data_IF_221177504450
#
_entry.id   IF_221177504450
#
_cell.length_a   1.000
_cell.length_b   1.000
_cell.length_c   1.000
_cell.angle_alpha   90.00
_cell.angle_beta   90.00
_cell.angle_gamma   90.00
#
_symmetry.space_group_name_H-M   'P 1'
#
loop_
_entity.id
_entity.type
_entity.pdbx_description
1 polymer ?
#
# COMPACT_ATOMS: atom_id res chain seq x y z
N UNK A 1 34.55 -51.77 61.15
CA UNK A 1 33.55 -52.14 59.95
C UNK A 1 32.20 -51.51 59.92
N UNK A 2 31.43 -50.72 60.56
CA UNK A 2 30.50 -50.04 60.40
C UNK A 2 30.85 -48.68 59.16
N UNK A 3 32.32 -47.68 58.80
CA UNK A 3 32.24 -47.28 58.79
C UNK A 3 32.17 -47.34 57.04
N UNK A 4 32.64 -48.32 56.54
CA UNK A 4 32.96 -48.79 55.45
C UNK A 4 31.74 -48.87 54.81
N UNK A 5 30.97 -49.37 55.32
CA UNK A 5 29.70 -50.31 54.37
C UNK A 5 28.80 -49.02 54.49
N UNK A 6 28.76 -47.85 55.46
CA UNK A 6 27.68 -46.92 55.25
C UNK A 6 28.43 -45.98 53.60
N UNK A 7 30.02 -45.67 53.70
CA UNK A 7 30.38 -45.22 52.48
C UNK A 7 30.00 -46.31 51.13
N UNK A 8 30.34 -47.40 51.28
CA UNK A 8 29.99 -47.75 49.65
C UNK A 8 28.20 -48.28 49.53
N UNK A 9 27.75 -47.78 50.60
CA UNK A 9 26.19 -47.63 50.07
C UNK A 9 25.71 -46.38 49.98
N UNK A 10 26.43 -45.18 50.06
CA UNK A 10 26.33 -44.00 49.52
C UNK A 10 26.85 -43.77 48.02
N UNK A 11 28.16 -44.28 47.83
CA UNK A 11 28.72 -44.08 46.58
C UNK A 11 27.59 -45.03 45.55
N UNK A 12 26.96 -45.95 46.05
CA UNK A 12 26.41 -46.93 45.21
C UNK A 12 24.80 -46.26 44.38
N UNK A 13 23.51 -45.78 45.83
CA UNK A 13 23.06 -44.62 45.36
C UNK A 13 23.52 -43.42 44.83
N UNK A 14 24.83 -42.78 44.86
CA UNK A 14 25.27 -41.67 44.26
C UNK A 14 25.63 -42.23 42.77
N UNK A 15 26.21 -43.20 42.47
CA UNK A 15 26.46 -43.60 40.90
C UNK A 15 24.82 -43.96 40.26
N UNK A 16 23.79 -44.80 41.21
CA UNK A 16 22.36 -44.87 40.13
C UNK A 16 21.84 -43.48 40.08
N UNK A 17 22.10 -42.91 40.75
CA UNK A 17 21.45 -40.87 40.50
C UNK A 17 22.03 -40.31 39.28
N UNK A 18 23.16 -40.66 39.17
CA UNK A 18 24.66 -40.20 37.71
C UNK A 18 24.38 -40.64 36.79
N UNK A 19 23.99 -42.17 36.79
CA UNK A 19 23.81 -43.00 35.91
C UNK A 19 22.42 -42.31 35.19
N UNK A 20 21.41 -42.45 35.85
CA UNK A 20 19.89 -41.70 35.73
C UNK A 20 19.84 -39.87 34.78
N UNK A 21 20.74 -39.21 35.88
CA UNK A 21 21.31 -37.68 34.91
C UNK A 21 21.67 -38.21 33.73
N UNK A 22 22.63 -38.69 33.74
CA UNK A 22 23.24 -39.04 32.24
C UNK A 22 22.38 -39.42 31.01
N UNK A 23 21.18 -40.11 31.43
CA UNK A 23 20.30 -40.57 30.55
C UNK A 23 19.39 -39.81 29.95
N UNK A 24 19.16 -39.22 31.30
CA UNK A 24 18.29 -37.89 31.20
C UNK A 24 18.75 -36.65 30.25
N UNK A 25 20.26 -36.28 30.74
CA UNK A 25 20.69 -35.14 29.60
C UNK A 25 21.15 -36.06 28.19
N UNK A 26 21.01 -36.99 27.79
CA UNK A 26 20.97 -37.62 26.23
C UNK A 26 19.65 -37.91 25.39
N UNK A 27 18.69 -37.97 26.52
CA UNK A 27 17.71 -37.56 26.26
C UNK A 27 16.42 -36.40 25.92
N UNK A 28 16.88 -35.32 27.01
CA UNK A 28 16.61 -34.30 26.96
C UNK A 28 16.53 -33.26 25.44
N UNK A 29 17.93 -33.51 24.75
CA UNK A 29 18.48 -32.92 23.13
C UNK A 29 17.22 -33.60 22.12
N UNK A 30 16.71 -35.11 22.28
CA UNK A 30 16.26 -35.93 21.50
C UNK A 30 14.82 -34.66 21.60
N UNK A 31 13.94 -35.05 22.69
CA UNK A 31 13.00 -34.24 22.98
C UNK A 31 12.74 -32.22 21.90
N UNK A 32 14.27 -32.16 22.85
CA UNK A 32 14.01 -30.79 21.77
C UNK A 32 14.54 -30.78 20.38
N UNK A 33 14.10 -32.04 19.61
CA UNK A 33 14.54 -32.33 18.54
C UNK A 33 13.64 -32.47 17.70
N UNK A 34 12.43 -32.48 17.87
CA UNK A 34 11.25 -32.64 17.66
C UNK A 34 10.34 -31.44 16.77
N UNK A 35 11.45 -30.80 16.10
CA UNK A 35 10.58 -29.96 15.14
C UNK A 35 10.11 -30.53 14.29
N UNK A 36 8.79 -29.89 13.95
CA UNK A 36 7.42 -29.85 13.29
C UNK A 36 7.45 -30.33 11.98
N UNK A 37 7.11 -31.65 11.95
CA UNK A 37 7.23 -32.75 11.24
C UNK A 37 6.13 -32.21 9.74
N UNK A 38 5.69 -31.70 9.85
CA UNK A 38 4.09 -31.22 8.84
C UNK A 38 4.72 -30.13 7.97
N UNK A 39 6.11 -30.60 6.71
CA UNK A 39 6.27 -29.60 5.67
C UNK A 39 5.64 -30.57 4.69
N UNK A 40 4.98 -29.44 3.49
CA UNK A 40 4.80 -30.03 2.02
C UNK A 40 5.94 -30.15 1.31
N UNK A 41 6.26 -31.17 0.72
CA UNK A 41 7.59 -31.32 0.04
C UNK A 41 7.06 -30.38 -1.39
N UNK A 42 8.35 -29.17 -1.38
CA UNK A 42 8.28 -28.47 -2.56
C UNK A 42 7.61 -28.65 -4.16
N UNK A 43 7.93 -29.94 -4.35
CA UNK A 43 7.72 -30.57 -5.60
C UNK A 43 5.62 -30.80 -5.53
N UNK A 44 5.02 -30.52 -4.29
CA UNK A 44 3.26 -31.03 -3.79
C UNK A 44 3.06 -29.35 -3.78
N UNK A 45 4.05 -28.34 -3.90
CA UNK A 45 3.09 -27.22 -3.82
C UNK A 45 3.45 -26.18 -4.94
N UNK A 46 2.05 -25.06 -5.26
CA UNK A 46 2.17 -24.53 -6.07
C UNK A 46 2.11 -23.06 -5.43
N UNK A 47 3.68 -22.50 -6.21
CA UNK A 47 3.77 -20.94 -5.84
C UNK A 47 2.63 -19.64 -6.63
N UNK A 48 1.59 -19.54 -5.52
CA UNK A 48 0.77 -18.47 -5.59
C UNK A 48 1.96 -17.13 -6.21
N UNK A 49 1.26 -16.17 -7.15
CA UNK A 49 1.95 -15.14 -7.66
C UNK A 49 0.64 -14.03 -7.00
N UNK A 50 -0.44 -13.82 -7.79
CA UNK A 50 -1.20 -13.46 -7.61
C UNK A 50 -2.55 -13.31 -7.58
N UNK A 51 -3.45 -12.94 -6.83
CA UNK A 51 -5.17 -12.60 -7.01
C UNK A 51 -5.49 -11.97 -7.84
N UNK A 52 -6.62 -12.43 -8.48
CA UNK A 52 -7.81 -11.59 -9.60
C UNK A 52 -9.00 -11.61 -8.73
N UNK A 53 -9.82 -10.37 -8.25
CA UNK A 53 -10.92 -10.66 -7.89
C UNK A 53 -12.07 -9.94 -8.52
N UNK A 54 -13.41 -10.65 -8.98
CA UNK A 54 -13.98 -9.91 -9.63
C UNK A 54 -15.73 -10.29 -8.98
N UNK A 55 -16.90 -9.96 -9.65
CA UNK A 55 -17.93 -10.38 -9.25
C UNK A 55 -18.70 -10.39 -10.84
N UNK A 56 -19.76 -11.69 -10.84
CA UNK A 56 -20.13 -11.80 -11.92
C UNK A 56 -21.59 -10.95 -12.16
N UNK A 57 -22.13 -11.30 -10.82
CA UNK A 57 -23.62 -10.94 -10.50
C UNK A 57 -23.02 -10.72 -8.98
N UNK A 58 -24.63 -9.87 -8.03
CA UNK A 58 -24.61 -9.57 -6.70
C UNK A 58 -24.56 -10.78 -5.87
N UNK A 59 -24.38 -12.15 -6.23
CA UNK A 59 -24.39 -13.04 -5.53
C UNK A 59 -23.24 -14.10 -5.84
N UNK A 60 -22.38 -13.81 -7.11
CA UNK A 60 -21.72 -14.67 -7.29
C UNK A 60 -20.38 -13.97 -7.74
N UNK A 61 -19.43 -14.31 -6.72
CA UNK A 61 -17.74 -13.65 -6.82
C UNK A 61 -16.96 -14.95 -7.54
N UNK A 62 -16.16 -14.21 -8.04
CA UNK A 62 -15.14 -14.62 -9.11
C UNK A 62 -13.85 -14.82 -8.53
N UNK A 63 -12.80 -15.46 -8.25
CA UNK A 63 -11.30 -15.35 -7.68
C UNK A 63 -10.38 -16.33 -9.15
N UNK A 64 -9.73 -15.58 -9.14
CA UNK A 64 -8.64 -16.19 -10.20
C UNK A 64 -7.25 -15.91 -9.49
N UNK A 65 -6.25 -16.93 -9.46
CA UNK A 65 -5.07 -16.72 -8.88
C UNK A 65 -3.97 -17.78 -10.55
N UNK A 66 -3.00 -16.55 -10.06
CA UNK A 66 -1.89 -16.90 -11.15
C UNK A 66 -1.14 -17.53 -10.45
N UNK A 67 -0.52 -18.59 -10.60
CA UNK A 67 0.88 -19.34 -9.74
C UNK A 67 1.63 -20.24 -11.05
N UNK A 68 2.45 -20.44 -10.35
CA UNK A 68 4.16 -20.66 -11.58
C UNK A 68 4.00 -22.17 -11.50
N UNK A 69 4.13 -22.76 -12.46
CA UNK A 69 4.51 -24.09 -12.96
C UNK A 69 6.11 -24.06 -13.02
N UNK A 70 6.72 -25.24 -12.58
CA UNK A 70 7.77 -25.81 -12.94
C UNK A 70 7.86 -26.93 -13.45
N UNK A 71 8.05 -26.66 -14.65
CA UNK A 71 8.62 -27.73 -15.73
C UNK A 71 10.17 -28.16 -15.40
N UNK A 72 11.05 -29.25 -15.63
CA UNK A 72 11.84 -29.56 -15.14
C UNK A 72 13.01 -29.47 -16.42
N UNK A 73 13.93 -28.54 -16.34
CA UNK A 73 14.60 -28.09 -17.36
C UNK A 73 14.13 -26.28 -17.30
N UNK A 74 14.61 -26.23 -16.15
CA UNK A 74 14.69 -24.48 -15.80
C UNK A 74 13.72 -23.32 -16.45
N UNK A 75 12.52 -24.02 -17.24
CA UNK A 75 11.41 -23.17 -17.39
C UNK A 75 10.06 -23.37 -16.70
N UNK A 76 10.33 -22.03 -16.35
CA UNK A 76 9.15 -21.57 -15.35
C UNK A 76 8.12 -20.98 -16.43
N UNK A 77 6.78 -21.68 -16.09
CA UNK A 77 5.66 -20.66 -16.35
C UNK A 77 4.54 -20.52 -16.04
N UNK A 78 3.51 -19.54 -16.19
CA UNK A 78 2.71 -19.30 -15.62
C UNK A 78 1.38 -19.79 -15.88
N UNK A 79 0.80 -19.72 -15.14
CA UNK A 79 -0.97 -19.94 -15.35
C UNK A 79 -1.92 -19.83 -14.59
N UNK A 80 -3.25 -19.53 -15.15
CA UNK A 80 -3.93 -18.99 -14.18
C UNK A 80 -5.27 -19.69 -14.17
N UNK A 81 -5.90 -20.12 -13.05
CA UNK A 81 -7.01 -20.84 -12.54
C UNK A 81 -7.95 -19.85 -12.08
N UNK A 82 -9.39 -20.26 -12.34
CA UNK A 82 -10.43 -19.13 -12.08
C UNK A 82 -11.66 -20.47 -11.67
N UNK A 83 -12.04 -19.60 -10.73
CA UNK A 83 -13.48 -20.10 -9.91
C UNK A 83 -14.45 -19.34 -9.03
N UNK A 84 -15.94 -20.02 -8.88
CA UNK A 84 -16.69 -19.09 -8.54
C UNK A 84 -17.47 -19.64 -7.54
N UNK A 85 -18.10 -18.71 -6.89
CA UNK A 85 -18.94 -19.08 -5.72
C UNK A 85 -19.38 -18.07 -5.04
N UNK A 86 -20.05 -18.21 -3.62
CA UNK A 86 -20.96 -16.80 -3.17
C UNK A 86 -19.81 -16.65 -1.77
N UNK A 87 -18.90 -16.97 -1.66
CA UNK A 87 -17.81 -16.02 -0.41
C UNK A 87 -16.58 -16.92 -1.09
N UNK A 88 -15.66 -16.01 -0.50
CA UNK A 88 -14.04 -16.19 -0.86
C UNK A 88 -13.71 -18.12 -0.34
N UNK A 89 -14.42 -18.15 0.49
CA UNK A 89 -13.81 -19.65 1.32
C UNK A 89 -14.61 -21.11 0.58
N UNK A 90 -15.94 -20.42 -0.41
CA UNK A 90 -16.49 -21.28 -1.27
C UNK A 90 -16.09 -21.71 -2.67
N UNK A 91 -15.20 -20.54 -2.98
CA UNK A 91 -14.30 -20.49 -3.90
C UNK A 91 -13.40 -21.12 -3.67
N UNK A 92 -12.41 -20.95 -2.44
CA UNK A 92 -11.28 -21.91 -1.80
C UNK A 92 -11.73 -23.62 -1.90
N UNK A 93 -12.46 -23.58 -1.53
CA UNK A 93 -13.37 -25.30 -1.03
C UNK A 93 -13.63 -26.18 -2.62
N UNK A 94 -14.08 -24.89 -3.79
CA UNK A 94 -13.69 -25.54 -5.16
C UNK A 94 -12.89 -25.89 -5.60
N UNK A 95 -11.98 -25.05 -4.98
CA UNK A 95 -10.68 -24.64 -6.15
C UNK A 95 -9.67 -26.02 -5.50
N UNK A 96 -9.78 -26.52 -4.35
CA UNK A 96 -9.22 -27.62 -3.64
C UNK A 96 -9.80 -28.65 -4.09
N UNK A 97 -10.94 -28.99 -4.59
CA UNK A 97 -11.32 -30.48 -5.57
C UNK A 97 -10.71 -30.78 -6.50
N UNK A 98 -10.14 -29.31 -7.27
CA UNK A 98 -9.53 -29.70 -8.70
C UNK A 98 -7.59 -29.73 -8.58
N UNK A 99 -7.27 -29.09 -6.90
CA UNK A 99 -6.04 -29.02 -6.57
C UNK A 99 -5.15 -30.33 -6.80
N UNK A 100 -4.10 -30.22 -7.88
CA UNK A 100 -3.10 -31.00 -7.70
C UNK A 100 -2.09 -31.04 -7.02
N UNK A 101 -1.81 -29.85 -6.66
CA UNK A 101 -0.43 -29.39 -5.25
C UNK A 101 -1.50 -28.41 -4.36
N UNK A 102 -0.73 -27.92 -3.23
CA UNK A 102 -1.10 -27.61 -2.39
C UNK A 102 -0.59 -25.74 -2.56
N UNK A 103 -1.60 -24.79 -2.79
CA UNK A 103 -1.74 -23.41 -3.14
C UNK A 103 -0.66 -22.85 -1.96
N UNK A 104 0.32 -22.17 -2.27
CA UNK A 104 1.02 -21.19 -1.29
C UNK A 104 0.64 -19.86 -1.01
N UNK A 105 -0.25 -19.59 -0.75
CA UNK A 105 -1.04 -18.27 -0.44
C UNK A 105 -0.17 -17.51 -0.03
N UNK A 106 1.10 -17.25 0.92
CA UNK A 106 1.46 -16.74 1.54
C UNK A 106 2.70 -16.15 0.25
N UNK A 107 2.69 -16.62 -0.74
CA UNK A 107 3.28 -16.00 -1.63
C UNK A 107 2.83 -14.94 -2.38
N UNK A 108 1.48 -14.45 -2.18
CA UNK A 108 0.92 -13.95 -3.29
C UNK A 108 1.69 -12.29 -3.01
N UNK A 109 1.84 -11.64 -4.14
CA UNK A 109 2.52 -10.48 -3.90
C UNK A 109 1.19 -9.08 -4.51
N UNK A 110 0.69 -9.78 -5.56
CA UNK A 110 -0.26 -8.54 -5.58
C UNK A 110 -1.80 -8.88 -5.69
N UNK A 111 -2.98 -8.17 -5.28
CA UNK A 111 -4.12 -8.28 -5.41
C UNK A 111 -4.94 -7.68 -5.98
N UNK A 112 -5.18 -7.89 -7.28
CA UNK A 112 -6.01 -7.06 -8.00
C UNK A 112 -7.47 -7.05 -8.30
N UNK A 113 -8.37 -5.70 -8.32
CA UNK A 113 -9.51 -5.95 -7.50
C UNK A 113 -10.29 -5.28 -9.01
N UNK A 114 -11.21 -5.73 -9.98
CA UNK A 114 -12.14 -5.28 -10.45
C UNK A 114 -12.65 -3.91 -10.04
N UNK A 115 -13.09 -2.77 -10.87
CA UNK A 115 -13.84 -1.67 -10.80
C UNK A 115 -14.96 -2.03 -9.68
N UNK A 116 -16.15 -3.35 -10.95
CA UNK A 116 -17.52 -3.89 -10.34
C UNK A 116 -16.90 -4.48 -8.74
N UNK A 117 -16.08 -4.92 -8.63
CA UNK A 117 -15.53 -5.78 -7.43
C UNK A 117 -15.78 -4.95 -6.27
N UNK A 118 -14.89 -3.80 -6.62
CA UNK A 118 -14.41 -3.06 -5.43
C UNK A 118 -15.52 -2.08 -5.35
N UNK A 119 -16.64 -1.78 -6.21
CA UNK A 119 -17.74 -0.64 -6.50
C UNK A 119 -18.65 -1.60 -4.84
N UNK A 120 -19.00 -3.19 -5.69
CA UNK A 120 -19.68 -4.16 -4.86
C UNK A 120 -19.44 -3.71 -3.20
N UNK A 121 -17.82 -3.98 -2.97
CA UNK A 121 -17.34 -4.14 -1.46
C UNK A 121 -16.38 -5.07 -1.60
N UNK A 122 -15.40 -4.93 -0.09
CA UNK A 122 -14.15 -5.42 -0.32
C UNK A 122 -14.32 -6.00 0.98
N UNK A 123 -14.97 -5.60 1.92
CA UNK A 123 -15.08 -5.90 3.71
C UNK A 123 -14.04 -7.19 3.62
N UNK A 124 -14.79 -8.66 2.76
CA UNK A 124 -14.68 -9.90 2.77
C UNK A 124 -13.48 -10.30 2.64
N UNK A 125 -12.90 -9.37 1.31
CA UNK A 125 -11.52 -9.42 1.19
C UNK A 125 -10.20 -9.38 2.37
N UNK A 126 -10.89 -8.02 2.94
CA UNK A 126 -10.04 -7.76 4.16
C UNK A 126 -9.76 -8.36 5.42
N UNK A 127 -11.35 -9.08 5.53
CA UNK A 127 -11.15 -10.21 6.51
C UNK A 127 -10.66 -11.36 6.44
N UNK A 128 -10.66 -11.90 4.97
CA UNK A 128 -10.32 -13.10 4.90
C UNK A 128 -8.29 -13.33 4.75
N UNK A 129 -7.72 -12.09 4.20
CA UNK A 129 -6.41 -11.67 4.44
C UNK A 129 -6.03 -11.64 6.24
N UNK A 130 -6.79 -11.37 6.54
CA UNK A 130 -6.62 -11.24 7.93
C UNK A 130 -6.74 -11.98 8.98
N UNK A 131 -7.40 -13.14 9.26
CA UNK A 131 -7.88 -14.42 9.60
C UNK A 131 -6.92 -15.52 9.26
N UNK A 132 -6.46 -15.83 7.94
CA UNK A 132 -5.82 -16.53 7.12
C UNK A 132 -4.72 -16.35 7.52
N UNK A 133 -3.70 -16.87 8.63
CA UNK A 133 -2.41 -16.84 9.12
C UNK A 133 -1.41 -17.01 7.70
N UNK A 134 -1.61 -18.32 6.66
CA UNK A 134 -0.56 -18.28 5.67
C UNK A 134 -0.33 -16.99 4.41
N UNK A 135 -1.46 -15.88 4.48
CA UNK A 135 -1.91 -14.80 3.55
C UNK A 135 -0.40 -14.05 4.03
N UNK A 136 -0.25 -13.37 3.11
CA UNK A 136 0.83 -12.38 3.17
C UNK A 136 -0.01 -11.13 3.36
N UNK A 137 0.05 -10.37 4.24
CA UNK A 137 -0.31 -8.77 4.78
C UNK A 137 0.32 -7.73 4.08
N UNK A 138 1.68 -8.06 3.12
CA UNK A 138 2.06 -7.41 2.27
C UNK A 138 1.83 -7.01 1.04
N UNK A 139 1.10 -8.39 0.70
CA UNK A 139 0.66 -8.11 -0.43
C UNK A 139 0.14 -6.76 -1.22
N UNK A 140 0.07 -6.45 -2.34
CA UNK A 140 0.03 -4.80 -2.95
C UNK A 140 -1.43 -4.83 -3.71
N UNK A 141 -1.97 -3.98 -3.49
CA UNK A 141 -3.65 -4.17 -3.78
C UNK A 141 -3.74 -3.00 -4.97
N UNK A 142 -4.53 -3.39 -6.08
CA UNK A 142 -4.93 -2.18 -6.74
C UNK A 142 -6.09 -2.59 -7.45
N UNK A 143 -6.86 -1.75 -7.77
CA UNK A 143 -7.82 -1.75 -8.31
C UNK A 143 -7.97 -1.42 -9.75
N UNK A 144 -8.41 -2.04 -10.97
CA UNK A 144 -8.57 -1.93 -12.40
C UNK A 144 -9.55 -1.88 -12.88
N UNK A 145 -9.95 -1.20 -14.23
CA UNK A 145 -10.79 -0.64 -14.86
C UNK A 145 -11.58 -1.86 -15.99
N UNK A 146 -11.18 -3.08 -16.21
CA UNK A 146 -11.46 -4.27 -16.95
C UNK A 146 -11.38 -5.30 -15.86
N UNK A 147 -11.84 -6.47 -16.04
CA UNK A 147 -11.53 -7.51 -15.34
C UNK A 147 -10.67 -8.29 -15.03
N UNK A 148 -10.22 -8.08 -13.69
CA UNK A 148 -9.32 -8.72 -12.99
C UNK A 148 -8.32 -9.52 -13.50
N UNK A 149 -9.60 -10.39 -13.89
CA UNK A 149 -8.85 -11.73 -14.73
C UNK A 149 -8.27 -11.44 -15.68
N UNK A 150 -9.02 -10.44 -16.40
CA UNK A 150 -8.22 -10.21 -17.55
C UNK A 150 -6.78 -9.17 -17.99
N UNK A 151 -6.39 -8.56 -16.74
CA UNK A 151 -5.60 -8.08 -16.40
C UNK A 151 -4.25 -9.30 -15.84
N UNK A 152 -4.69 -10.20 -14.67
CA UNK A 152 -3.66 -10.91 -14.89
C UNK A 152 -3.42 -12.16 -15.61
N UNK A 153 -4.07 -12.34 -16.41
CA UNK A 153 -3.55 -13.62 -17.74
C UNK A 153 -3.18 -12.26 -19.06
N UNK A 154 -2.23 -11.24 -18.58
CA UNK A 154 -1.44 -10.32 -19.43
C UNK A 154 -0.35 -11.02 -19.45
N UNK A 155 0.25 -11.38 -21.04
CA UNK A 155 1.58 -11.81 -20.11
C UNK A 155 2.66 -10.76 -20.54
N UNK A 156 3.58 -10.91 -19.01
CA UNK A 156 4.85 -9.58 -18.08
C UNK A 156 5.57 -9.51 -19.20
N UNK A 157 6.45 -8.39 -18.88
CA UNK A 157 7.38 -8.02 -20.02
C UNK A 157 8.85 -8.51 -19.19
N UNK A 158 8.82 -7.81 -18.15
CA UNK A 158 9.96 -7.64 -17.24
C UNK A 158 9.87 -8.20 -16.26
N UNK A 159 9.09 -9.46 -16.07
CA UNK A 159 8.54 -10.72 -14.53
C UNK A 159 8.13 -12.04 -15.28
N UNK A 160 8.29 -12.75 -14.48
CA UNK A 160 7.46 -13.99 -14.67
C UNK A 160 6.66 -14.16 -14.14
N UNK A 161 5.61 -13.11 -13.22
CA UNK A 161 3.96 -13.03 -13.47
C UNK A 161 3.99 -11.56 -13.21
N UNK A 162 2.53 -11.68 -14.22
CA UNK A 162 1.83 -10.21 -14.22
C UNK A 162 2.05 -9.24 -13.01
N UNK A 163 1.29 -10.70 -11.65
CA UNK A 163 1.48 -10.03 -10.08
C UNK A 163 2.25 -9.27 -9.59
N UNK A 164 3.80 -10.29 -10.38
CA UNK A 164 5.20 -9.18 -10.06
C UNK A 164 5.25 -7.74 -10.36
N UNK A 165 4.89 -7.81 -12.17
CA UNK A 165 5.09 -6.58 -12.73
C UNK A 165 4.24 -5.61 -11.95
N UNK A 166 3.06 -6.01 -11.82
CA UNK A 166 2.26 -4.81 -10.74
C UNK A 166 2.96 -4.15 -9.80
N UNK A 167 3.09 -5.14 -8.33
CA UNK A 167 3.95 -4.71 -7.60
C UNK A 167 5.08 -4.26 -7.61
N UNK A 168 5.96 -4.36 -9.01
CA UNK A 168 7.23 -3.81 -8.72
C UNK A 168 6.96 -2.16 -9.88
N UNK A 169 5.80 -2.15 -10.77
CA UNK A 169 5.22 -0.59 -11.28
C UNK A 169 4.44 -0.14 -10.05
N UNK A 170 3.87 -0.31 -9.23
CA UNK A 170 3.24 -0.18 -8.01
C UNK A 170 4.30 0.76 -6.54
N UNK A 171 5.54 -0.24 -6.48
CA UNK A 171 6.93 0.29 -5.93
C UNK A 171 7.82 1.74 -6.27
N UNK A 172 8.27 1.56 -7.66
CA UNK A 172 8.42 2.05 -8.62
C UNK A 172 8.00 3.40 -8.75
N UNK A 173 6.55 3.67 -8.51
CA UNK A 173 5.39 4.56 -8.63
C UNK A 173 5.70 5.95 -7.05
N UNK A 174 6.30 5.33 -6.21
CA UNK A 174 6.43 5.88 -5.00
C UNK A 174 7.61 7.06 -5.51
N UNK A 175 8.47 6.82 -6.85
CA UNK A 175 9.74 8.44 -6.99
C UNK A 175 8.70 9.71 -8.09
N UNK A 176 7.40 9.36 -7.49
CA UNK A 176 6.78 10.09 -8.45
C UNK A 176 5.26 10.42 -8.07
N UNK A 177 4.59 11.53 -8.21
CA UNK A 177 3.26 11.77 -7.89
C UNK A 177 3.13 12.15 -6.57
N UNK A 178 3.97 11.90 -5.80
CA UNK A 178 3.96 12.04 -4.19
C UNK A 178 3.18 11.04 -3.46
N UNK A 179 2.79 9.66 -4.12
CA UNK A 179 2.41 8.82 -3.76
C UNK A 179 3.03 8.05 -2.79
N UNK A 180 2.20 7.62 -1.64
CA UNK A 180 2.77 6.81 -0.18
C UNK A 180 2.80 5.52 -0.63
N UNK A 181 3.39 4.93 0.07
CA UNK A 181 3.65 3.32 0.11
C UNK A 181 2.89 2.49 0.65
N UNK A 182 1.61 2.99 0.92
CA UNK A 182 0.50 2.83 2.16
C UNK A 182 -0.40 1.37 1.17
N UNK A 183 -0.17 0.49 0.31
CA UNK A 183 -0.66 0.20 -0.38
C UNK A 183 -1.25 -1.19 -1.03
N UNK A 184 0.00 -1.87 0.48
CA UNK A 184 -0.58 -3.14 0.91
C UNK A 184 -2.21 -3.59 1.88
N UNK A 185 -2.13 -4.97 1.87
CA UNK A 185 -3.31 -5.66 2.81
C UNK A 185 -3.49 -5.02 3.98
N UNK A 186 -2.40 -5.05 5.27
CA UNK A 186 -2.05 -4.41 6.28
C UNK A 186 -2.73 -2.90 6.19
N UNK A 187 -2.15 -2.26 5.33
CA UNK A 187 -2.06 -0.80 4.85
C UNK A 187 -3.71 -0.38 4.63
N UNK A 188 -4.31 -1.27 3.62
CA UNK A 188 -6.26 -1.20 3.44
C UNK A 188 -7.26 -1.49 4.81
N UNK A 189 -5.93 -2.57 5.53
CA UNK A 189 -7.08 -2.95 7.27
C UNK A 189 -6.87 -1.79 7.55
N UNK A 190 -5.34 -0.90 8.25
CA UNK A 190 -5.70 0.40 8.76
C UNK A 190 -6.42 1.02 8.50
N UNK A 191 -6.21 1.69 7.06
CA UNK A 191 -7.21 2.83 6.65
C UNK A 191 -8.71 2.39 6.61
N UNK A 192 -9.63 1.30 6.42
CA UNK A 192 -10.57 1.06 6.70
C UNK A 192 -11.33 1.71 8.15
N UNK A 193 -10.36 0.75 9.13
CA UNK A 193 -10.62 0.76 10.49
C UNK A 193 -10.01 1.90 11.29
N UNK A 194 -9.41 2.93 10.70
CA UNK A 194 -8.99 4.22 11.26
C UNK A 194 -10.01 5.21 11.01
N UNK A 195 -10.85 5.79 12.16
CA UNK A 195 -11.85 6.91 11.76
C UNK A 195 -11.16 8.10 11.45
N UNK A 196 -12.17 8.77 10.66
CA UNK A 196 -11.41 9.74 9.95
C UNK A 196 -10.75 9.73 9.05
N UNK A 197 -10.06 8.30 7.93
CA UNK A 197 -9.66 8.19 6.65
C UNK A 197 -10.12 7.56 6.20
N UNK A 198 -9.66 7.76 4.88
CA UNK A 198 -10.47 6.94 3.55
C UNK A 198 -9.52 5.68 2.48
N UNK A 199 -9.68 4.54 2.32
CA UNK A 199 -9.13 3.86 1.37
C UNK A 199 -8.94 4.68 0.46
N UNK A 200 -7.46 4.28 -0.14
CA UNK A 200 -6.92 5.02 -1.42
C UNK A 200 -6.18 3.84 -1.95
N UNK A 201 -6.40 3.38 -3.24
CA UNK A 201 -5.78 2.60 -3.85
C UNK A 201 -5.03 2.97 -5.41
N UNK A 202 -3.87 2.34 -5.85
CA UNK A 202 -3.94 2.80 -7.45
C UNK A 202 -4.46 2.28 -7.92
N UNK A 203 -5.01 3.06 -8.90
CA UNK A 203 -6.03 2.09 -10.20
C UNK A 203 -4.85 2.03 -11.26
N UNK A 204 -5.43 0.71 -11.89
CA UNK A 204 -4.28 0.84 -12.94
C UNK A 204 -5.59 0.06 -14.45
N UNK A 205 -5.00 0.17 -15.73
CA UNK A 205 -5.47 0.43 -17.13
C UNK A 205 -4.82 -0.77 -17.57
N UNK A 206 -5.09 -1.63 -18.69
CA UNK A 206 -4.38 -2.16 -19.72
C UNK A 206 -4.05 -0.78 -20.45
N UNK A 207 -2.17 -1.14 -20.66
CA UNK A 207 -2.31 0.29 -21.57
C UNK A 207 -0.96 -0.40 -22.67
N UNK A 208 -1.27 -0.66 -24.12
CA UNK A 208 -1.26 -1.54 -25.30
C UNK A 208 -0.69 -2.64 -24.58
N UNK A 209 0.11 -3.57 -24.82
CA UNK A 209 0.42 -5.04 -24.29
C UNK A 209 0.93 -5.04 -22.71
N UNK A 210 0.85 -3.99 -21.61
CA UNK A 210 1.11 -3.96 -20.59
C UNK A 210 -0.03 -3.36 -19.81
N UNK A 211 0.27 -2.61 -18.64
CA UNK A 211 -0.82 -2.11 -18.00
C UNK A 211 0.20 -0.65 -17.37
N UNK A 212 -1.02 0.49 -16.74
CA UNK A 212 -0.43 1.34 -16.41
C UNK A 212 -1.09 2.16 -15.04
N UNK A 213 -0.74 2.75 -14.32
CA UNK A 213 -1.53 3.71 -13.06
C UNK A 213 -1.83 4.54 -14.08
N UNK A 214 -3.23 4.81 -13.89
CA UNK A 214 -4.12 5.54 -14.68
C UNK A 214 -4.79 6.84 -13.71
N UNK A 215 -5.21 6.49 -12.13
CA UNK A 215 -5.72 7.24 -11.09
C UNK A 215 -5.88 6.34 -10.20
N UNK A 216 -6.66 7.00 -8.78
CA UNK A 216 -6.60 6.57 -7.98
C UNK A 216 -7.77 6.09 -7.45
N UNK A 217 -8.46 5.15 -6.94
CA UNK A 217 -9.46 4.55 -6.49
C UNK A 217 -10.09 5.04 -5.09
N UNK A 218 -10.81 5.67 -4.50
CA UNK A 218 -11.25 6.24 -3.46
C UNK A 218 -12.46 5.87 -3.23
N UNK A 219 -12.58 5.49 -1.77
CA UNK A 219 -13.74 4.41 -1.21
C UNK A 219 -14.43 5.09 -0.20
N UNK A 220 -15.90 4.64 0.38
CA UNK A 220 -16.29 5.01 1.28
C UNK A 220 -16.51 3.41 2.10
N UNK A 221 -16.13 3.56 3.68
CA UNK A 221 -15.86 2.46 3.78
C UNK A 221 -14.66 1.49 3.22
N UNK A 222 -15.67 0.53 2.93
CA UNK A 222 -15.36 -1.37 2.07
C UNK A 222 -15.72 -0.55 0.43
N UNK A 223 -16.28 -0.21 -0.15
CA UNK A 223 -17.09 0.37 -1.60
C UNK A 223 -16.41 1.87 -1.89
N UNK A 224 -16.18 1.58 -3.76
CA UNK A 224 -15.56 2.37 -4.41
C UNK A 224 -16.65 3.21 -4.76
N UNK A 225 -16.29 4.64 -4.35
CA UNK A 225 -16.97 5.73 -5.08
C UNK A 225 -16.67 6.27 -5.88
N UNK A 226 -15.61 6.83 -6.34
CA UNK A 226 -14.94 7.56 -7.69
C UNK A 226 -13.57 7.16 -7.55
N UNK A 227 -12.65 7.59 -8.50
CA UNK A 227 -11.33 7.51 -8.81
C UNK A 227 -11.12 9.05 -9.23
N UNK A 228 -9.67 9.02 -8.58
CA UNK A 228 -8.78 10.43 -8.59
C UNK A 228 -8.35 10.65 -9.69
N UNK A 229 -8.78 11.49 -11.27
CA UNK A 229 -7.92 11.30 -12.32
C UNK A 229 -6.32 11.67 -12.38
N UNK A 230 -5.31 11.40 -13.29
CA UNK A 230 -4.00 11.46 -12.91
C UNK A 230 -3.63 13.10 -12.45
N UNK A 231 -4.27 13.70 -13.62
CA UNK A 231 -3.90 15.23 -13.59
C UNK A 231 -4.33 15.86 -11.66
N UNK A 232 -5.17 15.23 -11.17
CA UNK A 232 -5.15 15.26 -9.97
C UNK A 232 -4.09 14.98 -8.40
N UNK A 233 -4.64 13.82 -9.47
CA UNK A 233 -3.81 12.33 -8.44
C UNK A 233 -2.75 13.52 -7.89
N UNK A 234 -1.30 13.80 -8.38
CA UNK A 234 -0.39 14.16 -7.24
C UNK A 234 -0.85 15.72 -6.49
N UNK A 235 -1.23 16.54 -6.90
CA UNK A 235 -2.14 17.46 -6.12
C UNK A 235 -2.82 16.87 -4.85
N UNK A 236 -3.94 15.73 -4.90
CA UNK A 236 -4.23 15.08 -3.67
C UNK A 236 -3.27 15.01 -2.64
N UNK A 237 -2.11 14.09 -3.43
CA UNK A 237 -1.20 13.70 -2.59
C UNK A 237 -0.35 13.90 -1.96
N UNK A 238 0.18 15.62 -2.03
CA UNK A 238 0.52 16.44 -1.91
C UNK A 238 -0.16 17.06 -0.68
N UNK A 239 -1.73 17.35 -0.49
CA UNK A 239 -2.56 17.90 0.52
C UNK A 239 -2.19 16.41 1.68
N UNK A 240 -2.49 15.12 1.12
CA UNK A 240 -2.50 13.93 1.92
C UNK A 240 -1.56 13.65 2.21
N UNK A 241 -0.25 13.50 2.01
CA UNK A 241 0.24 12.65 2.07
C UNK A 241 1.65 13.45 3.01
N UNK A 242 2.59 12.37 3.67
CA UNK A 242 3.73 13.34 4.50
C UNK A 242 5.36 12.44 3.89
N UNK A 243 6.33 12.74 3.70
CA UNK A 243 7.43 12.01 3.46
C UNK A 243 7.64 11.61 2.52
N UNK A 244 7.27 12.37 1.09
CA UNK A 244 7.23 11.33 -0.36
C UNK A 244 7.76 12.92 -1.41
N UNK A 245 7.79 11.94 -2.64
CA UNK A 245 9.04 11.97 -3.48
C UNK A 245 8.08 12.73 -5.03
N UNK A 246 8.34 13.62 -5.38
CA UNK A 246 7.92 13.56 -6.61
C UNK A 246 8.42 14.96 -7.38
N UNK A 247 8.35 14.83 -8.50
CA UNK A 247 8.29 16.09 -9.72
C UNK A 247 6.90 17.23 -9.52
N UNK A 248 7.46 18.33 -9.69
CA UNK A 248 5.94 19.16 -10.22
C UNK A 248 7.01 20.10 -11.33
N UNK A 249 6.05 20.36 -12.12
CA UNK A 249 6.61 21.01 -13.56
C UNK A 249 5.63 22.27 -13.03
N UNK A 250 5.89 23.44 -13.40
CA UNK A 250 5.53 24.91 -13.58
C UNK A 250 5.78 25.54 -15.04
N UNK A 251 4.61 26.09 -16.00
CA UNK A 251 4.83 25.90 -17.41
C UNK A 251 5.32 27.68 -17.13
N UNK A 252 6.03 27.92 -18.59
CA UNK A 252 6.31 29.53 -18.76
C UNK A 252 5.22 29.73 -19.53
N UNK A 253 5.39 31.15 -20.03
CA UNK A 253 4.68 32.13 -20.85
C UNK A 253 4.53 31.46 -22.60
N UNK A 254 5.83 31.08 -22.95
CA UNK A 254 6.10 30.18 -24.08
C UNK A 254 5.79 29.04 -24.23
N UNK A 255 5.42 28.25 -25.24
CA UNK A 255 5.91 26.81 -25.62
C UNK A 255 6.86 26.24 -25.31
N UNK A 256 6.83 25.30 -24.10
CA UNK A 256 7.87 24.51 -24.30
C UNK A 256 9.37 24.90 -22.66
N UNK A 257 8.54 26.23 -22.33
CA UNK A 257 9.07 26.71 -21.52
C UNK A 257 8.26 26.28 -20.22
N UNK A 258 9.54 25.79 -19.42
CA UNK A 258 9.78 24.90 -18.01
C UNK A 258 10.05 25.37 -16.98
N UNK A 259 9.50 25.33 -15.11
CA UNK A 259 10.45 25.39 -14.39
C UNK A 259 9.66 24.20 -13.22
N UNK A 260 10.94 23.05 -13.77
CA UNK A 260 10.64 21.45 -12.90
C UNK A 260 11.82 21.89 -12.06
N UNK A 261 11.08 20.91 -10.89
CA UNK A 261 11.48 20.47 -9.58
C UNK A 261 11.38 18.87 -9.79
N UNK A 262 12.41 18.53 -8.60
CA UNK A 262 12.09 17.40 -7.45
C UNK A 262 12.20 17.88 -6.37
N UNK A 263 11.12 17.29 -5.81
CA UNK A 263 10.87 17.53 -4.49
C UNK A 263 10.67 16.76 -3.34
N UNK A 264 10.77 16.85 -2.08
CA UNK A 264 10.38 15.75 -1.03
C UNK A 264 9.94 16.93 -0.33
N UNK A 265 8.75 15.93 -0.22
CA UNK A 265 7.32 16.73 0.72
C UNK A 265 6.99 16.59 2.41
N UNK A 266 7.50 17.59 2.85
CA UNK A 266 6.79 17.62 4.67
C UNK A 266 5.60 17.93 4.60
N UNK A 267 4.69 17.67 5.24
CA UNK A 267 3.42 17.67 5.57
C UNK A 267 3.00 17.82 7.16
N UNK A 268 2.32 19.01 7.45
CA UNK A 268 1.90 19.10 8.97
C UNK A 268 0.41 19.62 8.75
N UNK A 269 -0.44 18.96 10.19
CA UNK A 269 -1.99 19.54 9.73
C UNK A 269 -2.36 19.66 11.57
N UNK A 270 -3.15 20.10 11.33
CA UNK A 270 -3.57 21.00 12.99
C UNK A 270 -4.93 21.18 12.40
N UNK A 271 -6.18 20.70 13.69
CA UNK A 271 -7.13 20.59 13.63
C UNK A 271 -7.81 21.44 14.84
N UNK A 272 -8.49 22.46 14.48
CA UNK A 272 -8.92 23.45 15.61
C UNK A 272 -10.38 23.51 15.57
N UNK A 273 -11.41 23.12 16.61
CA UNK A 273 -12.02 23.23 16.98
C UNK A 273 -12.98 24.28 17.62
N UNK A 274 -13.74 25.48 17.38
CA UNK A 274 -14.33 26.52 17.81
C UNK A 274 -15.56 26.66 17.56
N UNK A 275 -16.58 26.87 18.67
CA UNK A 275 -18.10 27.01 18.30
C UNK A 275 -18.61 26.41 16.95
N UNK A 276 -18.35 24.99 17.38
CA UNK A 276 -19.18 23.51 16.47
C UNK A 276 -17.92 23.94 14.97
N UNK A 277 -17.52 24.53 14.50
CA UNK A 277 -16.85 24.70 13.62
C UNK A 277 -15.18 24.23 13.64
N UNK A 278 -14.94 23.41 12.72
CA UNK A 278 -13.78 21.93 12.52
C UNK A 278 -13.17 23.44 11.62
N UNK A 279 -11.80 23.78 11.82
CA UNK A 279 -10.47 24.68 10.88
C UNK A 279 -8.79 23.62 10.82
N UNK A 280 -9.17 23.26 9.85
CA UNK A 280 -8.11 22.21 9.20
C UNK A 280 -6.55 23.21 8.89
N UNK A 281 -5.66 23.09 9.35
CA UNK A 281 -4.34 24.06 9.37
C UNK A 281 -3.46 23.52 8.50
N UNK A 282 -3.06 23.12 7.23
CA UNK A 282 -2.42 22.26 6.35
C UNK A 282 -0.87 23.16 6.22
N UNK A 283 0.27 22.65 6.29
CA UNK A 283 1.02 23.04 6.22
C UNK A 283 2.09 22.41 5.32
N UNK A 284 2.43 22.79 4.05
CA UNK A 284 3.85 21.36 2.90
C UNK A 284 4.31 22.65 2.67
N UNK A 285 5.40 21.85 3.50
CA UNK A 285 6.91 22.41 2.78
C UNK A 285 7.64 21.64 1.90
N UNK A 286 8.32 21.65 0.79
CA UNK A 286 8.84 21.14 -0.39
C UNK A 286 10.39 21.34 -0.31
N UNK A 287 10.69 20.63 0.23
CA UNK A 287 12.61 20.72 -0.22
C UNK A 287 13.11 20.48 -1.78
N UNK A 288 13.43 21.27 -2.13
CA UNK A 288 13.31 20.95 -3.92
C UNK A 288 14.71 21.08 -4.30
N UNK A 289 14.97 20.43 -5.27
CA UNK A 289 16.20 20.69 -6.32
C UNK A 289 15.78 20.96 -8.02
N UNK A 290 16.20 21.86 -8.25
CA UNK A 290 15.95 22.14 -9.75
C UNK A 290 16.38 21.33 -10.93
N UNK A 291 15.43 20.79 -11.50
CA UNK A 291 15.88 19.93 -13.05
C UNK A 291 16.36 20.95 -14.42
N UNK A 292 14.90 22.12 -14.09
CA UNK A 292 14.95 22.58 -15.41
C UNK A 292 14.64 23.43 -14.95
N UNK A 293 14.98 24.83 -15.68
CA UNK A 293 15.45 26.17 -15.93
C UNK A 293 15.16 27.14 -17.08
N UNK A 294 14.19 26.42 -17.87
CA UNK A 294 14.10 27.87 -19.43
C UNK A 294 13.85 28.58 -19.46
N UNK A 295 12.54 29.06 -18.30
CA UNK A 295 12.07 30.35 -18.06
C UNK A 295 12.88 31.69 -17.49
N UNK A 296 13.90 30.34 -16.71
CA UNK A 296 15.26 31.58 -15.92
C UNK A 296 16.24 31.81 -16.96
N UNK A 297 16.93 31.04 -18.24
CA UNK A 297 17.74 30.74 -18.42
C UNK A 297 18.81 31.42 -18.50
N UNK A 298 18.70 32.77 -18.64
CA UNK A 298 19.91 33.85 -18.62
C UNK A 298 20.19 34.39 -17.21
N UNK A 299 19.16 34.29 -16.16
CA UNK A 299 19.22 35.05 -15.21
C UNK A 299 19.88 34.00 -14.38
N UNK A 300 21.32 35.00 -13.65
CA UNK A 300 21.87 35.05 -12.26
C UNK A 300 20.58 34.45 -11.47
N UNK A 301 21.18 32.87 -10.66
CA UNK A 301 20.25 32.25 -9.40
C UNK A 301 20.87 32.60 -8.50
N UNK A 302 20.92 33.86 -7.92
CA UNK A 302 21.20 34.77 -6.84
C UNK A 302 20.49 34.50 -5.91
N UNK A 303 20.77 34.90 -4.86
CA UNK A 303 19.58 34.80 -3.43
C UNK A 303 18.45 35.17 -3.48
N UNK A 304 18.39 36.34 -4.11
CA UNK A 304 17.14 37.44 -4.56
C UNK A 304 16.46 37.03 -5.61
N UNK A 305 17.37 36.64 -6.34
CA UNK A 305 16.51 35.23 -7.62
C UNK A 305 15.78 34.15 -7.19
N UNK A 306 16.44 33.42 -5.97
CA UNK A 306 15.74 32.12 -6.00
C UNK A 306 14.64 32.29 -4.79
N UNK A 307 14.79 33.23 -4.23
CA UNK A 307 13.49 33.53 -3.38
C UNK A 307 12.54 34.27 -4.07
N UNK A 308 12.59 35.09 -4.48
CA UNK A 308 11.56 35.54 -5.93
C UNK A 308 10.83 34.09 -6.63
N UNK A 309 11.85 32.92 -7.27
CA UNK A 309 11.21 32.00 -7.82
C UNK A 309 10.38 31.34 -6.54
N UNK A 310 11.09 30.94 -5.22
CA UNK A 310 10.24 30.23 -4.25
C UNK A 310 9.16 30.56 -4.15
N UNK A 311 8.95 31.97 -3.98
CA UNK A 311 7.67 32.53 -3.04
C UNK A 311 6.20 32.91 -4.47
N UNK A 312 7.26 33.05 -5.53
CA UNK A 312 6.05 32.84 -6.95
C UNK A 312 5.45 31.44 -7.28
N UNK A 313 6.46 30.73 -7.06
CA UNK A 313 6.05 28.75 -7.47
C UNK A 313 4.90 28.64 -6.17
N UNK A 314 5.45 28.88 -4.85
CA UNK A 314 4.78 28.59 -3.38
C UNK A 314 3.49 29.51 -4.05
N UNK A 315 3.27 30.76 -4.48
CA UNK A 315 1.70 30.96 -4.33
C UNK A 315 1.00 30.63 -5.53
N UNK A 316 1.73 30.05 -6.70
CA UNK A 316 0.90 29.51 -7.90
C UNK A 316 0.37 27.88 -7.60
N UNK A 317 1.74 27.13 -6.43
CA UNK A 317 1.40 26.12 -6.39
C UNK A 317 0.08 26.21 -4.82
N UNK A 318 0.14 26.54 -4.03
CA UNK A 318 -1.04 27.00 -3.37
C UNK A 318 -2.15 27.42 -3.75
N UNK A 319 -2.81 28.04 -4.81
CA UNK A 319 -3.77 28.30 -5.63
C UNK A 319 -4.28 27.37 -6.06
N UNK A 320 -3.19 26.39 -6.76
CA UNK A 320 -3.74 24.96 -7.37
C UNK A 320 -4.39 24.33 -6.48
N UNK A 321 -3.67 24.08 -5.24
CA UNK A 321 -4.25 23.29 -4.07
C UNK A 321 -5.53 23.68 -3.54
N UNK A 322 -5.30 25.22 -3.12
CA UNK A 322 -6.87 25.62 -3.07
C UNK A 322 -8.09 25.26 -3.46
N UNK A 323 -7.83 25.32 -5.32
CA UNK A 323 -9.15 24.77 -6.36
C UNK A 323 -9.18 23.33 -6.26
N UNK A 324 -8.12 22.43 -5.76
CA UNK A 324 -8.05 20.92 -5.73
C UNK A 324 -9.23 20.78 -4.44
N UNK A 325 -8.37 21.19 -3.24
CA UNK A 325 -9.45 21.12 -2.23
C UNK A 325 -10.97 21.34 -2.17
N UNK A 326 -11.02 22.34 -2.75
CA UNK A 326 -12.31 22.72 -3.26
C UNK A 326 -13.39 22.20 -4.07
N UNK A 327 -12.52 21.45 -5.05
CA UNK A 327 -13.03 20.47 -5.89
C UNK A 327 -13.75 19.19 -5.34
N UNK A 328 -13.20 18.76 -4.57
CA UNK A 328 -13.43 17.52 -3.75
C UNK A 328 -14.13 17.64 -2.59
N UNK A 329 -14.17 18.81 -1.37
CA UNK A 329 -14.84 19.23 -0.42
C UNK A 329 -16.46 19.67 -1.16
N UNK A 330 -16.47 20.53 -1.91
CA UNK A 330 -17.58 21.08 -2.46
C UNK A 330 -18.69 19.81 -3.44
N UNK A 331 -17.72 19.49 -4.54
CA UNK A 331 -18.60 18.55 -5.20
C UNK A 331 -18.94 17.45 -4.86
N UNK A 332 -17.71 16.71 -3.97
CA UNK A 332 -18.09 15.23 -3.17
C UNK A 332 -18.38 14.71 -2.32
N UNK A 333 -17.91 16.28 -1.14
CA UNK A 333 -18.50 16.24 0.03
C UNK A 333 -17.10 15.19 1.15
N UNK A 334 -16.12 14.26 0.04
CA UNK A 334 -15.35 13.45 0.45
C UNK A 334 -14.11 13.70 1.28
N UNK A 335 -13.53 13.68 2.17
CA UNK A 335 -12.07 13.88 2.59
C UNK A 335 -10.86 12.89 1.87
N UNK A 336 -10.93 13.36 0.60
CA UNK A 336 -9.66 12.57 -0.28
C UNK A 336 -8.62 12.77 0.48
N UNK A 337 -8.39 13.77 1.39
CA UNK A 337 -6.77 14.25 1.87
C UNK A 337 -6.41 13.95 3.50
N UNK A 338 -7.23 12.54 3.79
CA UNK A 338 -7.24 12.16 5.26
C UNK A 338 -6.97 13.28 6.25
N UNK A 339 -7.74 14.35 6.43
CA UNK A 339 -7.95 15.46 7.73
C UNK A 339 -8.27 15.21 8.48
N UNK A 340 -9.49 14.55 8.24
CA UNK A 340 -10.49 14.68 9.08
C UNK A 340 -10.31 13.58 10.82
N UNK A 341 -9.73 12.82 10.30
CA UNK A 341 -8.59 12.03 11.60
C UNK A 341 -8.11 12.92 12.61
N UNK A 342 -7.65 14.14 12.13
CA UNK A 342 -6.86 15.17 13.41
C UNK A 342 -7.61 15.70 13.92
N UNK A 343 -9.35 15.62 13.33
CA UNK A 343 -10.60 16.16 14.51
C UNK A 343 -10.61 15.39 14.92
N UNK A 344 -11.01 14.03 14.43
CA UNK A 344 -11.16 12.58 15.38
C UNK A 344 -10.98 12.46 16.43
N UNK A 345 -9.18 12.44 16.41
CA UNK A 345 -8.49 12.48 17.25
C UNK A 345 -8.37 13.43 18.25
N UNK A 346 -8.84 14.38 18.54
CA UNK A 346 -9.05 15.92 19.48
C UNK A 346 -10.43 15.40 20.07
N UNK A 347 -11.43 15.19 19.32
CA UNK A 347 -12.89 14.87 19.78
C UNK A 347 -13.14 13.64 20.11
N UNK A 348 -12.53 12.49 20.11
CA UNK A 348 -13.05 11.24 20.39
C UNK A 348 -13.21 10.32 19.14
N UNK A 349 -13.16 9.05 19.21
CA UNK A 349 -13.65 7.93 18.10
C UNK A 349 -15.20 7.74 17.80
N UNK A 350 -15.97 8.52 18.92
CA UNK A 350 -17.05 8.35 18.86
C UNK A 350 -17.91 10.09 18.24
N UNK A 351 -17.02 10.53 18.18
CA UNK A 351 -17.46 11.66 17.30
C UNK A 351 -17.02 11.46 15.60
N UNK A 352 -16.47 10.50 14.72
CA UNK A 352 -15.97 10.31 14.08
C UNK A 352 -17.31 10.72 12.64
N UNK A 353 -18.41 10.29 12.89
CA UNK A 353 -19.25 10.37 12.00
C UNK A 353 -20.38 12.27 12.46
N UNK A 354 -20.11 12.46 13.64
CA UNK A 354 -20.37 14.21 13.53
C UNK A 354 -19.04 15.12 12.81
N UNK A 355 -18.05 14.31 12.79
CA UNK A 355 -16.70 15.21 11.46
C UNK A 355 -17.05 14.92 10.44
N UNK A 356 -17.58 13.75 9.78
CA UNK A 356 -17.60 13.06 8.32
C UNK A 356 -18.96 14.08 8.01
N UNK A 357 -19.56 14.80 9.05
CA UNK A 357 -21.17 15.41 8.83
C UNK A 357 -20.52 16.63 8.11
N UNK A 358 -19.74 17.24 9.12
CA UNK A 358 -19.36 18.84 9.59
C UNK A 358 -18.50 18.79 8.13
N UNK A 359 -17.44 17.98 7.60
CA UNK A 359 -16.78 17.90 6.54
C UNK A 359 -16.75 19.37 5.33
N UNK A 360 -18.40 19.03 4.68
CA UNK A 360 -18.72 20.49 3.91
C UNK A 360 -18.16 21.74 4.44
N UNK A 361 -18.80 21.87 5.31
CA UNK A 361 -18.88 23.41 6.37
C UNK A 361 -17.52 23.43 6.70
N UNK A 362 -16.14 22.66 6.96
CA UNK A 362 -14.71 23.23 7.70
C UNK A 362 -14.05 24.27 6.88
N UNK A 363 -13.51 24.91 7.61
CA UNK A 363 -12.35 26.00 6.90
C UNK A 363 -11.32 25.01 6.69
N UNK A 364 -10.77 25.10 5.48
CA UNK A 364 -9.05 24.21 5.16
C UNK A 364 -8.47 25.01 5.02
N UNK A 365 -7.47 25.92 5.75
CA UNK A 365 -6.29 26.80 5.49
C UNK A 365 -4.90 25.91 5.25
N UNK A 366 -4.55 26.55 3.72
CA UNK A 366 -3.17 25.47 3.31
C UNK A 366 -2.11 26.94 3.19
N UNK A 367 -0.69 26.60 3.93
CA UNK A 367 -0.12 27.38 4.06
C UNK A 367 1.38 26.08 2.82
N UNK A 368 1.56 26.84 1.47
CA UNK A 368 2.68 26.14 1.13
C UNK A 368 4.09 26.87 1.18
N UNK A 369 4.97 26.29 0.91
CA UNK A 369 6.50 26.87 1.30
C UNK A 369 7.41 25.86 0.23
N UNK A 370 7.48 26.31 -0.83
CA UNK A 370 8.86 25.68 -1.92
C UNK A 370 10.04 26.40 -1.00
N UNK A 371 11.32 25.34 -0.88
CA UNK A 371 12.42 25.48 -0.68
C UNK A 371 13.86 24.80 -1.66
N UNK A 372 14.75 25.90 -2.23
CA UNK A 372 15.20 25.24 -3.16
C UNK A 372 16.53 25.21 -2.62
N UNK A 373 16.63 24.03 -2.47
CA UNK A 373 18.15 23.34 -1.48
C UNK A 373 19.37 23.46 -2.74
N UNK A 374 19.29 23.09 -3.81
CA UNK A 374 20.20 23.29 -4.90
C UNK A 374 19.45 23.34 -6.31
N UNK A 375 20.38 23.89 -7.10
CA UNK A 375 20.08 24.71 -8.52
C UNK A 375 21.00 23.59 -9.62
N UNK A 376 21.17 22.42 -9.02
CA UNK A 376 22.36 21.54 -9.68
C UNK A 376 23.61 21.92 -9.76
N UNK A 377 24.23 21.46 -11.18
CA UNK A 377 25.67 21.98 -11.38
C UNK A 377 26.00 23.11 -12.27
N UNK A 378 24.77 24.18 -12.43
CA UNK A 378 25.13 25.30 -13.34
C UNK A 378 26.08 26.52 -12.14
N UNK A 379 27.01 26.43 -12.67
CA UNK A 379 27.91 27.36 -12.07
C UNK A 379 27.86 28.59 -12.83
N UNK A 380 27.05 29.78 -13.04
CA UNK A 380 26.85 30.91 -13.49
C UNK A 380 26.87 32.18 -12.60
#
# INVERSE_FOLDING_TARGET
>A
MVFAYITFKLYKKRCIKVKHIKIIIFIFPIILLSGCYDRVPIERTSVVSGSAQDIIDDNLLSASLEYLIFTGKEKISKTVSTQTGQSIYDIFNKRLLEAKKTYLTGTIRSLIISEDRARYGIDDIIDSFMRDQERNINTTVVVCKDKAVDIIKIEPKESNTMSSEIEDLIKSSYQTNFNQRDTNIKDLYNMRFQEGRRIMLPYIEKYKDTVKISSVAVFEKDKMIFKIPSEDVKYVNLIRNHDTLGYLNFSGEKPLESFDIYCKVNRKVKADIKNDNINYNIKITLNSLIKENSINKFKEMDKKTIDTIQDTYSKELKSKLESIIEKYKSNYGVDVFDIQKYAVAKLGKDKADYVSSKFKDSNINIEVKIKINSIGRVIR
#
